data_IF_611166157491
#
_entry.id   IF_611166157491
#
_cell.length_a   1.000
_cell.length_b   1.000
_cell.length_c   1.000
_cell.angle_alpha   90.00
_cell.angle_beta   90.00
_cell.angle_gamma   90.00
#
_symmetry.space_group_name_H-M   'P 1'
#
loop_
_entity.id
_entity.type
_entity.pdbx_description
1 polymer ?
#
# COMPACT_ATOMS: atom_id res chain seq x y z
N UNK A 1 -4.67 -9.56 -26.45
CA UNK A 1 -4.26 -10.15 -24.94
C UNK A 1 -5.32 -8.75 -24.13
N UNK A 2 -6.45 -8.73 -24.62
CA UNK A 2 -6.90 -7.93 -23.52
C UNK A 2 -8.44 -8.53 -22.88
N UNK A 3 -8.19 -8.17 -21.44
CA UNK A 3 -9.37 -8.52 -20.48
C UNK A 3 -10.71 -7.97 -20.29
N UNK A 4 -12.24 -8.20 -20.57
CA UNK A 4 -12.78 -6.98 -19.75
C UNK A 4 -13.62 -7.22 -18.77
N UNK A 5 -13.47 -6.17 -17.50
CA UNK A 5 -14.01 -6.94 -16.53
C UNK A 5 -15.19 -6.11 -16.32
N UNK A 6 -16.42 -6.82 -15.31
CA UNK A 6 -17.13 -6.06 -15.38
C UNK A 6 -17.52 -6.29 -13.80
N UNK A 7 -17.74 -5.37 -13.15
CA UNK A 7 -17.60 -5.23 -11.67
C UNK A 7 -19.05 -5.24 -11.16
N UNK A 8 -18.79 -5.95 -9.79
CA UNK A 8 -20.96 -6.00 -9.45
C UNK A 8 -21.18 -4.48 -9.27
N UNK A 9 -21.92 -4.59 -8.66
CA UNK A 9 -22.90 -3.24 -8.23
C UNK A 9 -22.34 -2.67 -7.60
N UNK A 10 -22.13 -1.26 -7.59
CA UNK A 10 -21.00 -0.51 -6.48
C UNK A 10 -19.70 -0.67 -6.78
N UNK A 11 -19.25 -1.41 -7.69
CA UNK A 11 -17.98 -1.80 -7.34
C UNK A 11 -17.21 -0.80 -8.69
N UNK A 12 -17.53 0.23 -8.81
CA UNK A 12 -16.63 0.98 -9.64
C UNK A 12 -17.18 1.01 -11.23
N UNK A 13 -16.42 1.24 -12.36
CA UNK A 13 -17.01 0.89 -13.70
C UNK A 13 -16.09 -0.19 -14.38
N UNK A 14 -16.89 -0.85 -15.38
CA UNK A 14 -16.14 -1.74 -16.33
C UNK A 14 -15.16 -1.10 -17.24
N UNK A 15 -14.01 -1.85 -16.92
CA UNK A 15 -12.63 -1.72 -17.50
C UNK A 15 -12.08 -2.89 -18.62
N UNK A 16 -11.70 -2.13 -19.75
CA UNK A 16 -10.50 -3.08 -20.26
C UNK A 16 -9.00 -2.66 -19.81
N UNK A 17 -8.55 -4.38 -19.55
CA UNK A 17 -7.48 -4.59 -18.86
C UNK A 17 -6.51 -5.25 -20.15
N UNK A 18 -5.08 -5.08 -20.06
CA UNK A 18 -4.05 -5.53 -20.71
C UNK A 18 -3.97 -6.68 -20.01
N UNK A 19 -3.97 -7.82 -20.76
CA UNK A 19 -3.59 -9.10 -19.99
C UNK A 19 -1.52 -9.40 -20.02
N UNK A 20 -1.04 -9.45 -18.83
CA UNK A 20 0.42 -9.72 -19.09
C UNK A 20 0.54 -11.26 -18.72
N UNK A 21 1.87 -11.42 -19.47
CA UNK A 21 1.73 -13.03 -19.75
C UNK A 21 3.66 -12.84 -19.56
N UNK A 22 4.20 -13.91 -18.19
CA UNK A 22 5.20 -13.78 -17.55
C UNK A 22 5.79 -15.07 -17.54
N UNK A 23 6.86 -15.86 -17.91
CA UNK A 23 7.15 -17.08 -17.69
C UNK A 23 8.56 -17.56 -16.92
N UNK A 24 7.73 -17.66 -16.02
CA UNK A 24 8.69 -17.93 -14.14
C UNK A 24 8.79 -19.96 -14.22
N UNK A 25 10.48 -19.37 -14.06
CA UNK A 25 10.44 -21.26 -13.66
C UNK A 25 9.52 -22.24 -14.33
N UNK A 26 9.20 -21.62 -15.98
CA UNK A 26 8.75 -22.91 -17.18
C UNK A 26 6.97 -22.75 -17.19
N UNK A 27 6.61 -22.35 -16.40
CA UNK A 27 5.15 -21.65 -16.20
C UNK A 27 4.80 -20.22 -16.97
N UNK A 28 3.56 -20.16 -17.26
CA UNK A 28 3.26 -19.54 -18.02
C UNK A 28 2.32 -18.83 -17.01
N UNK A 29 2.86 -18.00 -16.77
CA UNK A 29 1.92 -16.74 -15.45
C UNK A 29 0.68 -15.84 -16.02
N UNK A 30 -0.29 -16.35 -15.99
CA UNK A 30 -1.44 -14.74 -16.71
C UNK A 30 -1.74 -14.08 -16.03
N UNK A 31 -1.67 -12.39 -16.19
CA UNK A 31 -1.93 -12.05 -14.72
C UNK A 31 -1.99 -10.56 -15.80
N UNK A 32 -3.66 -9.98 -14.79
CA UNK A 32 -3.92 -8.67 -15.10
C UNK A 32 -4.02 -8.13 -13.88
N UNK A 33 -4.47 -6.64 -13.94
CA UNK A 33 -4.52 -5.99 -12.72
C UNK A 33 -6.16 -4.68 -13.30
N UNK A 34 -6.92 -4.66 -12.38
CA UNK A 34 -8.03 -4.07 -12.36
C UNK A 34 -8.46 -3.37 -11.27
N UNK A 35 -8.44 -2.23 -11.04
CA UNK A 35 -8.78 -1.19 -9.99
C UNK A 35 -7.35 -1.74 -8.62
N UNK A 36 -5.96 -1.51 -9.56
CA UNK A 36 -5.04 -2.18 -8.38
C UNK A 36 -5.03 -3.17 -7.77
N UNK A 37 -6.42 -3.95 -7.90
CA UNK A 37 -6.12 -5.60 -7.76
C UNK A 37 -5.45 -6.49 -8.59
N UNK A 38 -4.59 -6.73 -8.34
CA UNK A 38 -3.82 -7.97 -9.09
C UNK A 38 -4.59 -9.30 -9.03
N UNK A 39 -5.38 -9.94 -10.29
CA UNK A 39 -5.83 -11.20 -10.86
C UNK A 39 -4.39 -11.74 -11.51
N UNK A 40 -4.64 -13.44 -11.14
CA UNK A 40 -3.96 -14.25 -11.53
C UNK A 40 -4.56 -15.48 -12.20
N UNK A 41 -4.21 -15.87 -13.17
CA UNK A 41 -5.17 -17.19 -13.79
C UNK A 41 -4.73 -18.46 -12.41
N UNK A 42 -5.75 -19.08 -12.49
CA UNK A 42 -5.33 -20.73 -12.01
C UNK A 42 -5.62 -21.83 -12.78
N UNK A 43 -4.97 -22.27 -13.67
CA UNK A 43 -5.02 -23.77 -14.56
C UNK A 43 -5.93 -24.90 -13.78
N UNK A 44 -6.25 -24.77 -12.35
CA UNK A 44 -6.90 -25.72 -12.40
C UNK A 44 -8.73 -25.36 -12.24
N UNK A 45 -8.80 -24.30 -12.01
CA UNK A 45 -10.28 -24.00 -11.83
C UNK A 45 -10.84 -23.16 -13.04
N UNK A 46 -9.61 -22.50 -13.95
CA UNK A 46 -10.00 -22.11 -15.10
C UNK A 46 -10.96 -21.29 -14.95
N UNK A 47 -10.42 -20.05 -13.86
CA UNK A 47 -10.75 -18.79 -13.03
C UNK A 47 -9.41 -17.98 -13.08
N UNK A 48 -9.91 -16.44 -12.81
CA UNK A 48 -9.03 -15.61 -11.78
C UNK A 48 -9.29 -15.78 -10.82
N UNK A 49 -8.43 -15.70 -10.15
CA UNK A 49 -8.50 -15.24 -8.69
C UNK A 49 -7.26 -14.48 -7.87
N UNK A 50 -7.91 -13.40 -7.33
CA UNK A 50 -7.62 -12.36 -6.58
C UNK A 50 -5.80 -12.96 -5.47
N UNK A 51 -4.73 -12.19 -5.07
CA UNK A 51 -4.07 -12.81 -4.58
C UNK A 51 -4.64 -13.04 -3.05
N UNK A 52 -4.13 -14.80 -2.70
CA UNK A 52 -4.75 -14.92 -1.24
C UNK A 52 -3.32 -15.03 -0.38
N UNK A 53 -3.58 -13.81 0.97
CA UNK A 53 -2.40 -14.34 1.85
C UNK A 53 -2.96 -14.99 3.07
N UNK A 54 -2.03 -16.19 3.38
CA UNK A 54 -2.01 -17.21 4.49
C UNK A 54 -2.53 -16.54 5.40
N UNK A 55 -2.96 -15.68 5.92
CA UNK A 55 -4.01 -15.04 7.19
C UNK A 55 -5.26 -15.07 7.01
N UNK A 56 -5.38 -15.11 5.86
CA UNK A 56 -7.32 -14.54 5.66
C UNK A 56 -7.42 -16.42 4.93
N UNK A 57 -6.67 -17.54 4.80
CA UNK A 57 -6.85 -18.63 4.95
C UNK A 57 -8.11 -19.53 5.42
N UNK A 58 -8.80 -20.21 5.33
CA UNK A 58 -9.74 -20.87 6.12
C UNK A 58 -9.50 -22.26 6.05
N UNK A 59 -9.06 -22.94 7.14
CA UNK A 59 -9.27 -22.77 8.18
C UNK A 59 -8.07 -21.86 8.85
N UNK A 60 -7.90 -21.04 9.65
CA UNK A 60 -6.91 -20.02 9.96
C UNK A 60 -5.28 -20.53 10.18
N UNK A 61 -4.44 -20.19 9.94
CA UNK A 61 -3.28 -20.78 10.26
C UNK A 61 -3.12 -20.51 11.95
N UNK A 62 -2.03 -21.59 12.58
CA UNK A 62 -1.46 -21.64 13.37
C UNK A 62 -0.73 -20.69 14.03
N UNK A 63 -1.02 -20.67 15.46
CA UNK A 63 -0.09 -19.43 16.06
C UNK A 63 1.61 -19.87 16.14
N UNK A 64 1.98 -21.10 16.00
CA UNK A 64 2.76 -22.49 15.64
C UNK A 64 3.46 -21.80 14.29
N UNK A 65 2.73 -21.53 13.67
CA UNK A 65 4.06 -21.00 12.32
C UNK A 65 4.80 -19.83 11.97
N UNK A 66 4.05 -18.82 12.78
CA UNK A 66 4.46 -17.67 13.04
C UNK A 66 5.51 -17.25 13.97
N UNK A 67 5.60 -18.45 15.05
CA UNK A 67 6.20 -18.77 16.22
C UNK A 67 7.60 -19.18 15.46
N UNK A 68 7.47 -20.08 14.61
CA UNK A 68 8.37 -20.59 14.24
C UNK A 68 9.31 -20.30 12.84
N UNK A 69 9.04 -19.14 12.43
CA UNK A 69 9.17 -18.64 11.23
C UNK A 69 10.26 -18.04 11.57
N UNK A 70 11.67 -18.30 10.87
CA UNK A 70 12.88 -17.02 10.84
C UNK A 70 13.13 -16.87 9.43
N UNK A 71 11.93 -16.17 8.60
CA UNK A 71 11.73 -15.37 7.73
C UNK A 71 12.32 -15.95 6.20
N UNK A 72 12.38 -15.41 5.07
CA UNK A 72 12.75 -16.18 3.95
C UNK A 72 14.05 -16.73 3.68
N UNK A 73 14.56 -17.92 3.92
CA UNK A 73 15.47 -18.70 4.23
C UNK A 73 16.45 -18.52 2.51
N UNK A 74 15.82 -18.65 1.71
CA UNK A 74 16.20 -18.86 0.13
C UNK A 74 16.03 -17.46 -0.67
N UNK A 75 17.03 -17.14 -1.58
CA UNK A 75 16.66 -16.20 -2.09
C UNK A 75 16.00 -16.01 -3.26
N UNK A 76 15.86 -18.09 -3.79
CA UNK A 76 14.44 -18.02 -4.84
C UNK A 76 13.31 -18.46 -4.18
N UNK A 77 13.35 -18.40 -3.19
CA UNK A 77 11.94 -18.21 -2.72
C UNK A 77 11.44 -16.82 -2.58
N UNK A 78 11.97 -16.16 -1.69
CA UNK A 78 12.07 -14.60 -1.92
C UNK A 78 11.68 -14.34 -3.46
N UNK A 79 12.34 -14.21 -4.43
CA UNK A 79 11.89 -14.27 -5.89
C UNK A 79 10.72 -14.85 -6.18
N UNK A 80 10.21 -16.25 -5.97
CA UNK A 80 9.22 -16.15 -6.06
C UNK A 80 7.92 -15.92 -5.31
N UNK A 81 8.33 -15.42 -4.02
CA UNK A 81 7.31 -14.38 -3.26
C UNK A 81 7.06 -12.89 -4.09
N UNK A 82 8.52 -12.81 -4.33
CA UNK A 82 7.92 -11.29 -4.81
C UNK A 82 7.04 -11.80 -6.73
N UNK A 83 7.10 -12.34 -7.14
CA UNK A 83 6.76 -12.25 -8.59
C UNK A 83 5.46 -12.73 -7.81
N UNK A 84 5.20 -13.44 -7.38
CA UNK A 84 3.60 -13.91 -7.05
C UNK A 84 2.66 -12.32 -6.20
N UNK A 85 3.48 -11.81 -5.15
CA UNK A 85 2.91 -10.53 -4.72
C UNK A 85 3.06 -9.14 -5.28
N UNK A 86 4.42 -9.05 -5.70
CA UNK A 86 4.78 -7.92 -6.25
C UNK A 86 5.45 -7.03 -4.88
N UNK A 87 5.93 -5.88 -4.90
CA UNK A 87 6.39 -4.63 -4.37
C UNK A 87 5.64 -3.96 -3.72
N UNK A 88 5.34 -3.76 -2.13
CA UNK A 88 4.98 -2.95 -1.32
C UNK A 88 4.73 -1.55 -1.62
N UNK A 89 4.58 -1.30 -2.52
CA UNK A 89 4.05 0.10 -2.65
C UNK A 89 2.93 0.63 -3.49
N UNK A 90 2.73 1.86 -2.39
CA UNK A 90 1.00 2.70 -2.60
C UNK A 90 1.57 3.52 -3.92
N UNK A 91 0.96 3.30 -5.01
CA UNK A 91 1.08 4.44 -5.91
C UNK A 91 -0.11 4.89 -6.27
N UNK A 92 -0.61 5.77 -5.78
CA UNK A 92 -2.06 6.41 -6.45
C UNK A 92 -1.40 7.05 -7.76
N UNK A 93 -2.23 6.96 -8.56
CA UNK A 93 -1.64 7.45 -10.02
C UNK A 93 -2.85 9.13 -9.57
N UNK A 94 -1.62 10.27 -9.87
CA UNK A 94 -2.40 10.98 -10.33
C UNK A 94 -2.90 11.85 -11.15
N UNK A 95 -4.34 12.06 -11.94
CA UNK A 95 -4.38 12.21 -13.08
C UNK A 95 -3.58 13.36 -14.08
N UNK A 96 -3.74 13.77 -15.04
CA UNK A 96 -3.16 14.70 -15.51
C UNK A 96 -3.26 15.79 -15.59
N UNK A 97 -2.71 17.24 -15.76
CA UNK A 97 -3.84 18.30 -16.16
C UNK A 97 -4.22 18.59 -17.42
N UNK A 98 -4.19 17.35 -18.47
CA UNK A 98 -5.01 17.51 -19.67
C UNK A 98 -6.05 16.67 -18.87
N UNK A 99 -6.01 15.41 -18.86
CA UNK A 99 -7.45 14.47 -18.07
C UNK A 99 -8.39 15.19 -17.13
N UNK A 100 -7.75 16.10 -16.33
CA UNK A 100 -8.90 16.96 -15.19
C UNK A 100 -9.49 18.37 -16.52
N UNK A 101 -8.42 18.92 -17.08
CA UNK A 101 -9.18 19.66 -18.00
C UNK A 101 -10.31 19.36 -18.91
N UNK A 102 -10.07 18.69 -19.82
CA UNK A 102 -11.01 17.18 -20.06
C UNK A 102 -12.13 17.57 -19.35
N UNK A 103 -12.27 16.69 -18.33
CA UNK A 103 -13.18 16.99 -17.24
C UNK A 103 -13.76 18.29 -16.98
N UNK A 104 -13.21 18.96 -16.95
CA UNK A 104 -13.85 20.24 -16.58
C UNK A 104 -14.23 21.11 -18.36
N UNK A 105 -14.12 20.70 -18.87
CA UNK A 105 -14.31 21.12 -20.37
C UNK A 105 -15.97 20.88 -20.94
N UNK A 106 -16.35 19.82 -20.60
CA UNK A 106 -17.28 19.09 -20.57
C UNK A 106 -18.47 19.68 -19.33
N UNK A 107 -17.95 20.66 -18.75
CA UNK A 107 -19.00 21.09 -17.75
C UNK A 107 -20.10 21.72 -18.54
N UNK A 108 -21.23 21.64 -18.00
CA UNK A 108 -22.50 22.50 -18.63
C UNK A 108 -22.36 24.04 -19.14
N UNK A 109 -21.75 24.30 -17.56
CA UNK A 109 -21.29 25.79 -18.09
C UNK A 109 -20.28 26.30 -18.86
N UNK A 110 -18.91 25.44 -18.71
CA UNK A 110 -17.87 25.94 -19.88
C UNK A 110 -18.53 25.90 -21.09
N UNK A 111 -18.83 24.80 -21.59
CA UNK A 111 -19.17 24.65 -23.23
C UNK A 111 -20.91 25.50 -23.55
N UNK A 112 -21.63 26.45 -22.56
CA UNK A 112 -22.67 27.33 -22.58
C UNK A 112 -21.51 28.62 -22.87
N UNK A 113 -20.38 28.88 -21.82
CA UNK A 113 -20.03 29.83 -22.18
C UNK A 113 -19.35 30.35 -23.32
N UNK A 114 -18.71 28.87 -23.51
CA UNK A 114 -17.51 29.29 -24.88
C UNK A 114 -18.61 29.02 -26.55
N UNK A 115 -19.43 28.57 -25.76
CA UNK A 115 -20.83 28.51 -27.05
C UNK A 115 -21.40 30.33 -27.05
N UNK A 116 -21.53 30.96 -26.30
CA UNK A 116 -21.83 32.25 -26.49
C UNK A 116 -20.86 33.27 -26.82
N UNK A 117 -19.53 32.86 -26.67
CA UNK A 117 -18.33 33.65 -26.93
C UNK A 117 -18.41 33.75 -28.12
N UNK A 118 -18.54 32.52 -28.86
CA UNK A 118 -18.85 32.16 -30.29
C UNK A 118 -19.67 32.93 -31.14
N UNK A 119 -20.78 33.24 -30.70
CA UNK A 119 -21.73 33.99 -31.16
C UNK A 119 -21.85 35.46 -31.05
N UNK A 120 -20.93 35.94 -30.27
CA UNK A 120 -20.28 37.49 -29.96
C UNK A 120 -19.48 37.56 -30.89
N UNK A 121 -18.80 36.61 -31.32
CA UNK A 121 -17.15 36.44 -32.36
C UNK A 121 -18.26 36.43 -33.91
N UNK A 122 -19.27 36.42 -33.92
CA UNK A 122 -19.77 36.07 -35.54
C UNK A 122 -20.43 37.54 -35.79
N UNK A 123 -21.07 38.56 -34.81
CA UNK A 123 -21.51 39.73 -34.52
C UNK A 123 -20.60 40.77 -34.95
N UNK A 124 -19.67 40.23 -35.26
CA UNK A 124 -18.02 41.00 -36.13
C UNK A 124 -17.69 41.87 -34.61
N UNK A 125 -17.66 41.52 -33.17
CA UNK A 125 -16.99 41.97 -32.24
C UNK A 125 -15.56 41.10 -31.76
N UNK A 126 -15.65 40.35 -33.02
CA UNK A 126 -14.13 39.80 -32.75
C UNK A 126 -13.03 40.09 -31.63
N UNK A 127 -12.36 41.40 -31.53
CA UNK A 127 -11.57 41.89 -30.60
C UNK A 127 -11.47 41.39 -29.24
N UNK A 128 -12.85 41.96 -28.85
CA UNK A 128 -13.55 41.89 -27.22
C UNK A 128 -13.87 40.07 -26.58
N UNK A 129 -14.56 39.41 -27.83
CA UNK A 129 -14.84 37.94 -27.84
C UNK A 129 -13.75 37.27 -27.47
N UNK A 130 -12.19 37.65 -28.44
CA UNK A 130 -10.93 36.97 -28.52
C UNK A 130 -10.36 36.78 -27.12
N UNK A 131 -10.25 38.00 -26.38
CA UNK A 131 -10.02 38.45 -25.23
C UNK A 131 -11.08 37.80 -23.94
N UNK A 132 -12.36 37.86 -23.92
CA UNK A 132 -12.66 37.47 -22.93
C UNK A 132 -12.94 35.71 -23.50
N UNK A 133 -12.40 35.36 -24.62
CA UNK A 133 -12.12 33.59 -24.85
C UNK A 133 -10.93 33.21 -23.97
N UNK A 134 -9.82 34.31 -24.11
CA UNK A 134 -8.23 34.36 -23.91
C UNK A 134 -9.11 33.93 -22.08
N UNK A 135 -9.52 35.46 -21.16
CA UNK A 135 -9.60 35.22 -20.00
C UNK A 135 -10.54 33.62 -19.30
N UNK A 136 -11.50 33.16 -20.16
CA UNK A 136 -12.16 32.45 -19.64
C UNK A 136 -11.45 30.67 -19.62
N UNK A 137 -10.53 30.74 -20.99
CA UNK A 137 -9.59 29.67 -20.83
C UNK A 137 -8.21 30.10 -19.74
N UNK A 138 -7.89 30.75 -19.22
CA UNK A 138 -7.16 31.01 -18.24
C UNK A 138 -7.77 30.88 -17.07
N UNK A 139 -8.41 31.41 -16.68
CA UNK A 139 -9.65 31.09 -15.30
C UNK A 139 -9.90 29.84 -15.46
N UNK A 140 -10.05 28.94 -15.94
CA UNK A 140 -10.20 27.62 -15.71
C UNK A 140 -9.02 26.83 -16.03
N UNK A 141 -8.46 26.99 -16.67
CA UNK A 141 -6.87 26.43 -16.18
C UNK A 141 -6.11 26.90 -15.25
N UNK A 142 -6.47 28.03 -14.23
CA UNK A 142 -5.66 28.03 -12.97
C UNK A 142 -6.67 27.20 -11.80
N UNK A 143 -7.93 27.38 -12.26
CA UNK A 143 -9.02 26.30 -11.13
C UNK A 143 -8.28 25.03 -11.43
N UNK A 144 -8.20 24.37 -12.34
CA UNK A 144 -7.35 23.03 -12.84
C UNK A 144 -5.95 22.71 -11.94
N UNK A 145 -4.66 23.75 -12.47
CA UNK A 145 -3.59 23.69 -11.58
C UNK A 145 -4.06 23.89 -10.37
N UNK A 146 -4.92 24.57 -9.56
CA UNK A 146 -5.04 24.40 -8.25
C UNK A 146 -5.34 23.05 -7.43
N UNK A 147 -6.29 22.51 -8.59
CA UNK A 147 -6.88 21.42 -8.18
C UNK A 147 -5.87 20.23 -8.84
N UNK A 148 -5.28 20.42 -9.42
CA UNK A 148 -3.83 18.92 -9.26
C UNK A 148 -2.72 19.68 -8.29
N UNK A 149 -2.44 20.85 -7.60
CA UNK A 149 -1.62 21.03 -7.09
C UNK A 149 -2.02 20.69 -5.65
N UNK A 150 -3.47 20.64 -5.09
CA UNK A 150 -3.75 19.76 -4.21
C UNK A 150 -3.45 18.68 -4.18
N UNK A 151 -3.94 17.58 -5.60
CA UNK A 151 -3.72 16.27 -5.32
C UNK A 151 -2.44 15.92 -5.18
N UNK A 152 -1.39 16.82 -5.66
CA UNK A 152 -0.17 16.42 -5.89
C UNK A 152 0.21 16.96 -4.14
N UNK A 153 -0.18 17.29 -3.29
CA UNK A 153 0.14 17.88 -1.97
C UNK A 153 -0.33 16.55 -1.60
N UNK A 154 -1.82 16.08 -2.00
CA UNK A 154 -1.83 14.84 -0.52
C UNK A 154 -1.07 13.35 -0.95
N UNK A 155 -0.82 13.29 -2.06
CA UNK A 155 0.53 12.60 -2.55
C UNK A 155 1.06 12.61 -2.26
N UNK A 156 2.14 13.83 -1.28
CA UNK A 156 3.27 13.86 -1.03
C UNK A 156 3.33 13.61 0.56
N UNK A 157 1.89 13.25 1.31
CA UNK A 157 1.61 12.74 2.83
C UNK A 157 1.94 11.35 2.77
N UNK A 158 2.20 10.17 1.69
CA UNK A 158 2.26 9.21 1.54
C UNK A 158 3.98 9.08 2.45
N UNK A 159 3.62 7.70 2.64
CA UNK A 159 4.74 6.95 3.69
C UNK A 159 6.35 6.79 2.56
N UNK A 160 7.24 7.66 2.48
CA UNK A 160 8.45 7.43 1.83
C UNK A 160 8.74 6.03 2.18
N UNK A 161 9.72 4.95 1.16
CA UNK A 161 10.26 4.17 1.49
C UNK A 161 11.57 4.62 2.33
N UNK A 162 11.57 3.46 3.26
CA UNK A 162 12.81 4.06 4.23
C UNK A 162 13.53 2.02 4.45
N UNK A 163 14.78 2.71 5.24
CA UNK A 163 15.63 1.08 5.12
C UNK A 163 15.12 0.44 6.81
N UNK A 164 14.86 -0.76 6.12
CA UNK A 164 14.62 -1.60 7.49
C UNK A 164 15.51 -2.66 7.29
N UNK A 165 15.84 -3.22 8.86
CA UNK A 165 16.47 -4.33 9.11
C UNK A 165 15.28 -5.82 8.73
N UNK A 166 15.67 -6.61 8.03
CA UNK A 166 14.75 -8.06 7.57
C UNK A 166 15.88 -9.14 7.73
N UNK A 167 15.23 -10.08 7.87
CA UNK A 167 16.07 -11.79 8.23
C UNK A 167 15.72 -12.35 7.04
N UNK A 168 16.49 -12.17 6.66
CA UNK A 168 16.86 -13.12 5.31
C UNK A 168 17.87 -13.82 4.66
N UNK A 169 17.76 -15.22 4.01
CA UNK A 169 19.00 -15.84 4.04
C UNK A 169 19.58 -16.19 5.26
N UNK A 170 19.00 -16.44 6.36
CA UNK A 170 19.68 -16.78 7.86
C UNK A 170 20.55 -15.57 8.53
N UNK A 171 20.58 -14.26 7.75
CA UNK A 171 21.38 -13.21 7.96
C UNK A 171 20.11 -11.87 7.94
N UNK A 172 20.54 -11.09 8.98
CA UNK A 172 20.12 -9.78 8.97
C UNK A 172 20.46 -8.94 8.13
N UNK A 173 19.67 -8.40 7.39
CA UNK A 173 20.35 -7.61 6.14
C UNK A 173 19.06 -6.23 5.82
N UNK A 174 20.02 -5.16 5.55
CA UNK A 174 18.98 -3.80 5.30
C UNK A 174 18.11 -3.48 4.15
N UNK A 175 17.24 -3.41 4.03
CA UNK A 175 16.06 -3.58 2.26
C UNK A 175 16.04 -2.39 2.69
N UNK A 176 14.94 -2.20 1.41
CA UNK A 176 14.23 -0.78 1.55
C UNK A 176 12.71 -1.56 1.63
N UNK A 177 11.82 -0.60 2.29
CA UNK A 177 10.19 -0.69 3.13
C UNK A 177 9.21 -0.94 1.60
N UNK A 178 9.59 -0.56 0.18
CA UNK A 178 9.25 -1.09 -0.59
C UNK A 178 9.58 -2.55 -1.29
N UNK A 179 10.48 -3.05 -0.67
CA UNK A 179 10.59 -4.10 -0.78
C UNK A 179 10.51 -6.00 0.26
N UNK A 180 9.75 -4.95 1.23
CA UNK A 180 9.27 -6.54 2.19
C UNK A 180 7.91 -6.81 1.24
N UNK A 181 7.82 -7.99 1.71
CA UNK A 181 7.27 -9.39 1.57
C UNK A 181 6.65 -9.69 2.17
N UNK A 182 5.73 -10.77 2.08
CA UNK A 182 4.77 -11.25 3.36
C UNK A 182 5.41 -12.60 3.62
N UNK A 183 5.64 -12.78 5.07
CA UNK A 183 6.55 -13.74 5.39
C UNK A 183 7.87 -13.70 6.07
N UNK A 184 8.47 -11.65 5.59
CA UNK A 184 9.48 -11.46 6.34
C UNK A 184 9.67 -11.16 7.14
N UNK A 185 10.54 -11.35 8.11
CA UNK A 185 10.58 -11.37 9.37
C UNK A 185 11.54 -9.75 9.52
N UNK A 186 11.00 -8.86 10.27
CA UNK A 186 11.34 -7.70 10.19
C UNK A 186 11.45 -6.91 11.78
N UNK A 187 12.59 -6.53 11.96
CA UNK A 187 13.05 -6.10 13.11
C UNK A 187 12.40 -4.32 13.23
N UNK A 188 11.60 -3.96 13.95
CA UNK A 188 11.01 -2.87 14.14
C UNK A 188 11.18 -2.24 15.05
N UNK A 189 12.11 -1.02 14.74
CA UNK A 189 12.59 0.21 15.57
C UNK A 189 11.51 1.24 15.48
N UNK A 190 11.76 2.08 16.48
CA UNK A 190 10.82 3.76 16.90
C UNK A 190 11.00 4.30 15.38
N UNK A 191 9.81 4.49 15.30
CA UNK A 191 9.55 5.16 14.46
C UNK A 191 10.05 6.89 14.22
N UNK A 192 10.72 7.11 13.37
CA UNK A 192 10.91 9.05 13.20
C UNK A 192 9.45 9.83 12.78
N UNK A 193 9.65 11.05 13.01
CA UNK A 193 8.63 11.62 13.02
C UNK A 193 7.85 11.45 11.78
N UNK A 194 8.67 11.64 10.38
CA UNK A 194 7.77 11.49 8.94
C UNK A 194 8.02 10.00 8.38
N UNK A 195 7.97 8.80 9.00
CA UNK A 195 7.87 8.12 9.09
C UNK A 195 6.90 7.06 9.80
N UNK A 196 6.54 5.84 9.13
CA UNK A 196 5.24 4.78 9.67
C UNK A 196 5.53 3.94 9.45
N UNK A 197 4.63 3.02 10.64
CA UNK A 197 4.81 1.49 10.17
C UNK A 197 4.70 1.40 8.54
N UNK A 198 5.37 0.32 7.69
CA UNK A 198 5.31 -0.20 6.16
C UNK A 198 4.44 -0.97 5.72
N UNK A 199 3.89 -1.75 6.20
CA UNK A 199 2.67 -2.80 6.11
C UNK A 199 2.01 -3.05 7.73
N UNK A 200 0.99 -3.80 7.07
CA UNK A 200 0.76 -4.82 8.88
C UNK A 200 1.36 -6.14 8.99
N UNK A 201 2.28 -6.07 9.87
CA UNK A 201 2.79 -6.70 10.84
C UNK A 201 2.02 -7.00 12.07
N UNK A 202 2.31 -8.63 12.44
CA UNK A 202 2.00 -9.56 13.60
C UNK A 202 3.41 -9.22 14.27
N UNK A 203 3.39 -9.43 15.88
CA UNK A 203 4.68 -9.04 16.86
C UNK A 203 4.59 -10.44 17.34
N UNK A 204 6.14 -10.88 16.54
CA UNK A 204 6.58 -12.41 17.08
C UNK A 204 7.28 -12.40 18.66
N UNK A 205 7.81 -11.75 19.10
CA UNK A 205 8.69 -11.36 20.17
C UNK A 205 8.70 -9.43 20.28
N UNK A 206 8.90 -9.72 22.10
CA UNK A 206 8.72 -7.99 21.92
C UNK A 206 7.14 -7.32 22.44
N UNK A 207 7.64 -6.07 22.78
CA UNK A 207 5.94 -5.27 23.19
C UNK A 207 7.04 -4.03 22.12
N UNK A 208 5.47 -3.55 21.73
CA UNK A 208 5.49 -2.26 20.98
C UNK A 208 4.41 -1.13 21.93
N UNK A 209 4.78 0.06 21.95
CA UNK A 209 3.36 1.33 22.17
C UNK A 209 3.42 2.21 21.04
N UNK A 210 2.10 1.76 20.27
CA UNK A 210 1.73 2.78 19.13
C UNK A 210 1.10 3.79 19.21
N UNK A 211 1.16 4.70 18.45
CA UNK A 211 -0.09 5.75 18.40
C UNK A 211 -0.61 4.85 16.56
N UNK A 212 -2.11 4.82 16.80
CA UNK A 212 -3.14 4.03 15.63
C UNK A 212 -3.71 5.89 15.30
N UNK A 213 -3.57 7.04 15.70
CA UNK A 213 -4.28 8.00 15.72
C UNK A 213 -4.94 8.30 14.45
N UNK A 214 -3.27 8.16 13.03
CA UNK A 214 -3.58 8.37 11.55
C UNK A 214 -5.15 7.42 10.99
N UNK A 215 -5.08 5.99 12.04
CA UNK A 215 -5.91 5.01 11.28
C UNK A 215 -7.43 5.07 12.57
N UNK A 216 -7.58 5.06 13.35
CA UNK A 216 -8.34 5.08 14.47
C UNK A 216 -8.96 6.59 14.68
N UNK A 217 -8.39 7.40 14.79
CA UNK A 217 -8.32 8.52 15.39
C UNK A 217 -8.41 8.83 16.65
N UNK A 218 -7.90 7.69 17.24
CA UNK A 218 -7.55 7.52 18.80
C UNK A 218 -6.33 8.39 19.45
N UNK A 219 -6.76 9.71 20.02
CA UNK A 219 -5.23 9.80 20.27
C UNK A 219 -4.45 9.09 21.65
N UNK A 220 -5.03 8.26 22.16
CA UNK A 220 -4.40 7.52 22.88
C UNK A 220 -3.56 6.31 22.87
N UNK A 221 -1.66 6.41 23.01
CA UNK A 221 -1.29 5.59 22.62
C UNK A 221 -1.46 3.99 22.98
N UNK A 222 -1.57 3.08 22.27
CA UNK A 222 -1.73 1.32 23.06
C UNK A 222 -0.52 1.02 22.79
N UNK A 223 -0.36 -0.13 23.73
CA UNK A 223 0.06 -1.26 23.89
C UNK A 223 0.16 -2.36 23.10
N UNK A 224 0.88 -2.94 22.74
CA UNK A 224 0.74 -4.36 21.86
C UNK A 224 1.87 -5.39 22.42
N UNK A 225 1.27 -6.64 22.49
CA UNK A 225 2.20 -7.66 22.70
C UNK A 225 2.09 -8.82 21.86
N UNK A 226 3.37 -9.30 22.36
CA UNK A 226 3.61 -10.56 21.10
C UNK A 226 2.68 -11.84 21.25
N UNK A 227 2.96 -12.58 20.22
CA UNK A 227 1.89 -13.87 20.35
C UNK A 227 3.13 -14.79 20.96
N UNK A 228 4.29 -14.47 21.47
CA UNK A 228 5.26 -15.82 21.72
C UNK A 228 4.79 -16.16 23.08
N UNK A 229 3.91 -15.82 23.56
CA UNK A 229 3.59 -16.49 25.29
C UNK A 229 1.83 -17.38 25.13
N UNK A 230 1.72 -17.15 23.29
CA UNK A 230 0.48 -17.93 23.19
C UNK A 230 0.26 -19.58 22.50
N UNK A 231 0.00 -20.18 23.12
CA UNK A 231 0.13 -21.94 22.37
C UNK A 231 0.11 -22.15 20.83
N UNK A 232 0.93 -22.52 20.59
CA UNK A 232 1.19 -22.94 19.19
C UNK A 232 -0.01 -23.56 18.38
N UNK A 233 -0.66 -24.65 19.09
CA UNK A 233 -1.44 -25.02 18.80
C UNK A 233 -2.79 -24.32 18.38
N UNK A 234 -3.06 -22.81 18.94
CA UNK A 234 -4.33 -22.15 18.89
C UNK A 234 -4.20 -21.55 17.54
N UNK A 235 -5.31 -21.38 16.73
CA UNK A 235 -5.38 -20.45 15.12
C UNK A 235 -5.36 -18.87 15.58
N UNK A 236 -4.72 -18.35 14.77
CA UNK A 236 -4.84 -16.36 14.94
C UNK A 236 -6.19 -16.04 14.89
N UNK A 237 -6.11 -14.85 15.73
CA UNK A 237 -7.58 -14.22 16.00
C UNK A 237 -7.61 -12.69 15.72
N UNK A 238 -7.30 -12.29 14.56
CA UNK A 238 -7.13 -11.01 14.38
C UNK A 238 -8.02 -9.85 14.85
N UNK A 239 -9.09 -10.37 14.66
CA UNK A 239 -9.93 -9.40 15.20
C UNK A 239 -10.56 -9.96 17.25
N UNK A 240 -10.47 -10.82 17.22
CA UNK A 240 -9.98 -11.38 18.82
C UNK A 240 -9.01 -11.21 19.25
N UNK A 241 -8.51 -12.38 20.24
CA UNK A 241 -7.12 -12.61 20.81
C UNK A 241 -6.22 -11.70 20.70
N UNK A 242 -5.92 -11.91 19.59
CA UNK A 242 -4.46 -11.65 19.01
C UNK A 242 -4.65 -10.39 18.34
N UNK A 243 -5.92 -9.80 18.56
CA UNK A 243 -5.54 -7.72 18.06
C UNK A 243 -4.53 -6.88 18.49
N UNK A 244 -4.31 -7.06 19.82
CA UNK A 244 -3.36 -6.45 20.31
C UNK A 244 -2.10 -6.77 19.62
N UNK A 245 -1.49 -8.46 18.80
CA UNK A 245 -0.62 -8.35 18.79
C UNK A 245 -0.22 -7.91 17.21
N UNK A 246 -1.49 -7.39 16.08
CA UNK A 246 -1.49 -6.30 15.31
C UNK A 246 -0.42 -5.28 15.31
N UNK A 247 0.19 -4.73 14.22
CA UNK A 247 0.92 -3.17 13.82
C UNK A 247 0.87 -3.46 12.68
N UNK A 248 -0.22 -2.24 12.70
CA UNK A 248 -0.90 -1.76 11.53
C UNK A 248 -0.07 -0.60 10.34
N UNK A 249 0.00 -0.93 9.43
CA UNK A 249 0.80 0.13 8.35
C UNK A 249 0.20 1.40 8.40
N UNK A 250 1.45 2.13 8.89
CA UNK A 250 0.45 4.22 9.21
C UNK A 250 0.62 4.29 10.06
N UNK A 251 0.88 3.38 10.99
CA UNK A 251 1.05 4.02 12.61
C UNK A 251 2.30 4.18 12.74
N UNK A 252 2.54 5.16 14.30
CA UNK A 252 3.71 5.19 14.76
C UNK A 252 4.02 4.13 15.35
N UNK A 253 5.35 3.89 15.41
CA UNK A 253 5.79 3.20 16.79
C UNK A 253 6.79 4.17 17.61
N UNK A 254 5.92 4.51 18.99
CA UNK A 254 6.80 5.26 20.16
C UNK A 254 7.91 4.99 20.87
N UNK A 255 7.26 3.35 20.86
CA UNK A 255 8.93 2.20 21.86
C UNK A 255 8.61 1.16 21.41
N UNK A 256 9.77 0.27 21.49
CA UNK A 256 9.74 -0.66 21.30
C UNK A 256 10.41 -1.37 22.54
N UNK A 257 9.85 -2.13 23.48
CA UNK A 257 10.62 -3.54 24.50
C UNK A 257 11.08 -4.42 23.64
N UNK A 258 12.36 -5.40 23.58
CA UNK A 258 12.91 -6.64 23.11
C UNK A 258 12.58 -7.10 24.56
N UNK A 259 12.29 -8.51 24.05
CA UNK A 259 11.80 -9.57 25.32
C UNK A 259 13.28 -9.47 25.81
N UNK A 260 13.03 -9.74 26.93
CA UNK A 260 14.56 -10.13 28.01
C UNK A 260 14.85 -11.68 27.54
N UNK A 261 16.02 -11.50 27.05
CA UNK A 261 16.57 -13.38 26.98
C UNK A 261 16.52 -13.38 28.39
N UNK A 262 15.93 -14.95 28.07
CA UNK A 262 16.39 -15.13 29.37
C UNK A 262 17.58 -15.98 29.53
N UNK A 263 18.37 -15.67 30.68
CA UNK A 263 19.73 -15.15 31.03
C UNK A 263 20.63 -16.67 30.52
N UNK A 264 19.78 -17.56 30.20
CA UNK A 264 20.65 -18.95 29.58
C UNK A 264 21.04 -18.77 28.05
N UNK A 265 20.91 -18.11 26.83
CA UNK A 265 21.24 -17.83 26.29
C UNK A 265 22.65 -17.40 25.65
N UNK A 266 23.72 -18.01 25.61
CA UNK A 266 25.06 -17.93 25.29
C UNK A 266 25.80 -17.65 23.88
N UNK A 267 24.83 -16.86 23.27
CA UNK A 267 25.40 -16.06 22.25
C UNK A 267 24.49 -14.55 22.28
N UNK A 268 24.74 -13.65 23.44
CA UNK A 268 23.66 -12.51 23.45
C UNK A 268 24.70 -11.16 22.71
N UNK A 269 24.40 -10.63 21.78
CA UNK A 269 25.08 -9.60 21.25
C UNK A 269 25.05 -8.63 22.21
N UNK A 270 25.87 -7.79 22.68
CA UNK A 270 26.17 -7.02 23.70
C UNK A 270 25.14 -5.87 23.64
N UNK A 271 24.31 -5.25 23.69
CA UNK A 271 23.84 -3.95 23.95
C UNK A 271 24.66 -2.86 24.21
N UNK A 272 24.72 -2.03 23.41
CA UNK A 272 25.80 -0.82 23.90
C UNK A 272 24.98 -0.10 24.13
N UNK A 273 25.31 0.57 25.30
CA UNK A 273 24.95 0.90 26.56
C UNK A 273 24.66 2.74 25.98
N UNK A 274 22.84 2.89 25.90
CA UNK A 274 22.32 4.23 25.58
C UNK A 274 22.98 4.83 26.85
N UNK A 275 24.49 5.61 26.16
CA UNK A 275 24.62 6.93 27.14
C UNK A 275 23.82 8.69 26.90
N UNK A 276 23.24 9.06 27.91
CA UNK A 276 23.25 10.49 27.89
C UNK A 276 22.40 11.26 26.47
#
# INVERSE_FOLDING_TARGET
TLIKVQPIANAGAAEICPLKRDNVGGKQNISFLFQKRRFLYDPEQNSFATLSYSIDADPRPLIGSFQASRGLTSSADAQRIHEHYGDNSFDIPVPTFVELFKEHAVAPFFVFQVFCVGLWMLDEYWYYSLFTLFMLVAFESTVVWQRQRTLNEFRGMSIKPYDVWVFRENKWQEIQSDKLLPGDLVSVERTKEDSGVACDMILVEGTAIVNEAMLSGESTPVLKDSIQLRPGEARIEPEGLDKNAFLWGGTKVLQVSHGNPSEDAADAIPRLASGV
#
